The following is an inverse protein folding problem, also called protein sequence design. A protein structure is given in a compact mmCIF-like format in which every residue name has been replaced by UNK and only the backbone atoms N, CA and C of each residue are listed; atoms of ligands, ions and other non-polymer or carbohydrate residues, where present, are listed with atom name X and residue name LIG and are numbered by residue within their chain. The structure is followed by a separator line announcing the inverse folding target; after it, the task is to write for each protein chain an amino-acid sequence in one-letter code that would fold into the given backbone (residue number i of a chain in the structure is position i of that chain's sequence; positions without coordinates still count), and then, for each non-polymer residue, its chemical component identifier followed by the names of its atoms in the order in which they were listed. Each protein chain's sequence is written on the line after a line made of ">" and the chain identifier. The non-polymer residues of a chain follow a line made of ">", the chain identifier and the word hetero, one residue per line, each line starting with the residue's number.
data_IF_765305298520
#
_entry.id   IF_765305298520
#
_cell.length_a   1.000
_cell.length_b   1.000
_cell.length_c   1.000
_cell.angle_alpha   90.00
_cell.angle_beta   90.00
_cell.angle_gamma   90.00
#
_symmetry.space_group_name_H-M   'P 1'
#
loop_
_entity.id
_entity.type
_entity.pdbx_description
1 polymer ?
#
# COMPACT_ATOMS: atom_id res chain seq x y z
N UNK A 1 4.35 6.16 14.43
CA UNK A 1 3.65 6.97 13.40
C UNK A 1 2.17 6.10 12.98
N UNK A 2 1.48 6.24 12.35
CA UNK A 2 0.20 5.87 12.42
C UNK A 2 0.29 3.78 11.59
N UNK A 3 1.10 4.65 10.73
CA UNK A 3 1.11 2.91 10.23
C UNK A 3 2.74 2.22 10.34
N UNK A 4 3.24 2.49 11.24
CA UNK A 4 4.14 1.80 11.56
C UNK A 4 4.56 0.70 11.70
N UNK A 5 3.24 -0.36 12.19
CA UNK A 5 2.81 -1.72 12.11
C UNK A 5 2.86 -2.11 11.10
N UNK A 6 2.35 -1.55 9.88
CA UNK A 6 1.62 -2.14 8.89
C UNK A 6 3.07 -2.71 8.38
N UNK A 7 3.20 -3.86 7.56
CA UNK A 7 3.43 -4.79 6.90
C UNK A 7 2.67 -4.92 5.51
N UNK A 8 3.62 -5.37 4.26
CA UNK A 8 3.52 -5.22 3.19
C UNK A 8 3.10 -6.79 2.45
N UNK A 9 2.55 -7.02 1.72
CA UNK A 9 2.69 -8.35 0.73
C UNK A 9 2.29 -8.01 -0.72
N UNK A 10 2.86 -7.93 -1.79
CA UNK A 10 2.72 -7.73 -2.90
C UNK A 10 2.90 -8.30 -3.82
N UNK A 11 1.61 -9.15 -4.72
CA UNK A 11 1.44 -10.61 -5.43
C UNK A 11 0.36 -10.66 -6.34
N UNK A 12 0.04 -11.14 -6.87
CA UNK A 12 -1.39 -11.03 -8.24
C UNK A 12 -2.52 -12.09 -7.03
N UNK A 13 -3.67 -11.50 -7.16
CA UNK A 13 -4.81 -12.08 -7.06
C UNK A 13 -5.32 -13.24 -8.03
N UNK A 14 -5.61 -14.13 -7.70
CA UNK A 14 -5.23 -16.04 -7.82
C UNK A 14 -7.10 -16.22 -7.82
N UNK A 15 -7.70 -15.88 -6.25
CA UNK A 15 -8.72 -16.00 -6.03
C UNK A 15 -9.63 -15.11 -4.95
N UNK A 16 -10.83 -14.81 -5.60
CA UNK A 16 -11.64 -14.25 -4.72
C UNK A 16 -13.40 -14.79 -4.34
N UNK A 17 -13.18 -15.02 -3.33
CA UNK A 17 -14.27 -15.61 -2.48
C UNK A 17 -15.36 -14.99 -1.47
N UNK A 18 -16.03 -15.10 -1.32
CA UNK A 18 -17.04 -14.39 -0.56
C UNK A 18 -16.76 -14.84 0.92
N UNK A 19 -16.53 -14.47 2.12
CA UNK A 19 -16.38 -14.55 3.33
C UNK A 19 -17.89 -15.05 4.27
N UNK A 20 -17.74 -14.78 5.20
CA UNK A 20 -18.81 -15.50 6.19
C UNK A 20 -20.09 -14.02 5.89
N UNK A 21 -20.02 -12.77 5.65
CA UNK A 21 -20.56 -12.16 5.43
C UNK A 21 -21.26 -11.40 4.13
N UNK A 22 -22.15 -11.17 4.02
CA UNK A 22 -22.62 -10.08 2.35
C UNK A 22 -21.14 -8.70 1.87
N UNK A 23 -20.12 -8.56 3.18
CA UNK A 23 -19.07 -7.87 3.05
C UNK A 23 -18.03 -7.48 3.32
N UNK A 24 -17.83 -8.94 3.53
CA UNK A 24 -16.77 -9.68 3.73
C UNK A 24 -16.09 -10.53 2.93
N UNK A 25 -14.71 -10.37 2.12
CA UNK A 25 -14.46 -11.30 1.33
C UNK A 25 -13.25 -11.84 1.19
N UNK A 26 -12.95 -13.15 1.19
CA UNK A 26 -11.22 -13.90 0.99
C UNK A 26 -10.46 -13.53 -0.10
N UNK A 27 -9.54 -12.88 -0.19
CA UNK A 27 -8.84 -12.66 -1.01
C UNK A 27 -7.60 -13.55 -0.89
N UNK A 28 -7.38 -14.58 -2.37
CA UNK A 28 -5.85 -15.16 -2.40
C UNK A 28 -4.92 -14.38 -3.15
N UNK A 29 -3.71 -13.87 -2.76
CA UNK A 29 -2.67 -13.57 -3.60
C UNK A 29 -1.59 -14.20 -3.20
N UNK A 30 -0.87 -15.33 -4.79
CA UNK A 30 0.00 -15.31 -5.24
C UNK A 30 1.25 -14.39 -4.87
N UNK A 31 2.42 -14.50 -4.13
CA UNK A 31 3.68 -13.65 -3.98
C UNK A 31 4.41 -14.31 -5.08
N UNK A 32 5.43 -14.03 -4.95
CA UNK A 32 7.09 -14.90 -5.30
C UNK A 32 6.77 -15.44 -4.64
N UNK A 33 7.12 -16.12 -3.67
CA UNK A 33 7.26 -16.89 -2.57
C UNK A 33 5.55 -17.74 -2.38
N UNK A 34 4.91 -17.91 -2.16
CA UNK A 34 3.73 -17.91 -1.16
C UNK A 34 2.79 -17.82 -1.44
N UNK A 35 1.47 -18.39 -1.20
CA UNK A 35 -0.09 -17.87 -1.21
C UNK A 35 -0.05 -17.17 -0.19
N UNK A 36 -0.74 -16.21 -0.11
CA UNK A 36 -1.48 -15.51 1.13
C UNK A 36 -2.70 -15.09 1.23
N UNK A 37 -3.56 -15.30 2.20
CA UNK A 37 -5.08 -14.80 2.03
C UNK A 37 -5.33 -13.42 2.81
N UNK A 38 -5.73 -13.00 2.49
CA UNK A 38 -6.70 -11.43 3.12
C UNK A 38 -7.97 -11.52 3.29
N UNK A 39 -8.67 -11.23 4.47
CA UNK A 39 -9.76 -10.58 4.51
C UNK A 39 -9.87 -9.31 4.28
N UNK A 40 -10.88 -8.58 3.53
CA UNK A 40 -11.40 -7.73 3.08
C UNK A 40 -12.87 -7.59 3.95
N UNK A 41 -12.68 -6.39 4.14
CA UNK A 41 -14.09 -6.05 5.24
C UNK A 41 -14.67 -4.53 4.57
N UNK A 42 -15.87 -4.35 5.17
CA UNK A 42 -15.90 -3.20 4.64
C UNK A 42 -15.08 -1.56 5.62
N UNK A 43 -14.25 -1.76 6.12
CA UNK A 43 -13.65 -1.24 7.26
C UNK A 43 -11.75 -1.34 6.06
N UNK A 44 -11.66 -1.98 5.43
CA UNK A 44 -10.39 -2.11 4.82
C UNK A 44 -10.55 -0.95 3.70
N UNK A 45 -9.33 -0.15 3.31
CA UNK A 45 -9.17 0.88 2.43
C UNK A 45 -8.82 0.44 1.43
N UNK A 46 -9.84 0.44 0.15
CA UNK A 46 -9.01 0.71 -1.10
C UNK A 46 -8.34 1.52 -1.76
N UNK A 47 -7.86 1.53 -2.15
CA UNK A 47 -7.03 2.78 -2.70
C UNK A 47 -8.21 3.28 -4.46
N UNK A 48 -8.51 4.12 -4.76
CA UNK A 48 -8.99 4.87 -5.54
C UNK A 48 -10.41 3.95 -6.01
N UNK A 49 -10.71 3.32 -4.39
CA UNK A 49 -12.26 2.61 -4.76
C UNK A 49 -12.04 1.49 -5.95
N UNK A 50 -10.68 1.14 -6.16
CA UNK A 50 -10.67 -0.03 -7.32
C UNK A 50 -11.57 -1.07 -7.40
N UNK A 51 -12.69 -1.97 -8.14
CA UNK A 51 -13.12 -3.47 -7.88
C UNK A 51 -12.10 -4.40 -7.82
N UNK A 52 -11.77 -4.96 -6.99
CA UNK A 52 -10.73 -6.34 -7.47
C UNK A 52 -11.28 -7.00 -7.74
N UNK A 53 -10.29 -7.75 -8.93
CA UNK A 53 -10.63 -8.97 -9.76
C UNK A 53 -9.00 -9.87 -9.88
N UNK A 54 -9.62 -11.08 -10.21
CA UNK A 54 -8.22 -12.01 -10.51
C UNK A 54 -7.62 -11.68 -11.57
N UNK A 55 -6.13 -11.70 -11.34
CA UNK A 55 -5.37 -11.26 -12.09
C UNK A 55 -4.66 -9.88 -12.07
N UNK A 56 -5.27 -8.97 -11.03
CA UNK A 56 -5.06 -7.47 -10.31
C UNK A 56 -3.37 -8.12 -9.68
N UNK A 57 -2.55 -7.26 -10.25
CA UNK A 57 -1.28 -7.46 -9.07
C UNK A 57 -1.41 -5.86 -7.86
N UNK A 58 -1.38 -6.43 -7.11
CA UNK A 58 -1.59 -5.23 -5.53
C UNK A 58 -0.27 -5.36 -4.50
N UNK A 59 -0.25 -4.40 -3.88
CA UNK A 59 -0.21 -4.12 -2.68
C UNK A 59 -1.28 -4.20 -1.39
N UNK A 60 -0.86 -5.23 -0.51
CA UNK A 60 -2.20 -5.13 0.79
C UNK A 60 -1.20 -4.86 2.19
N UNK A 61 -1.64 -4.52 3.09
CA UNK A 61 -1.45 -3.86 3.66
C UNK A 61 -2.08 -4.57 5.38
N UNK A 62 -1.29 -4.94 6.08
CA UNK A 62 -1.91 -5.33 7.55
C UNK A 62 -1.11 -5.09 8.83
N UNK A 63 -2.12 -4.79 9.54
CA UNK A 63 -1.02 -4.52 10.90
C UNK A 63 -0.49 -5.57 11.53
N UNK A 64 0.53 -5.90 11.89
CA UNK A 64 1.29 -6.90 12.59
C UNK A 64 1.41 -7.18 13.81
N UNK A 65 0.57 -5.82 14.47
CA UNK A 65 0.14 -6.32 16.08
C UNK A 65 -1.16 -6.90 16.43
N UNK A 66 -1.77 -6.78 14.74
CA UNK A 66 -3.32 -7.60 14.92
C UNK A 66 -2.82 -9.19 15.08
N UNK A 67 -3.94 -10.33 16.12
CA UNK A 67 -3.79 -11.46 16.44
C UNK A 67 -3.65 -12.79 14.89
N UNK A 68 -3.04 -12.94 14.33
CA UNK A 68 -3.45 -14.09 12.84
C UNK A 68 -2.91 -15.26 13.30
N UNK A 69 -4.16 -15.90 12.95
CA UNK A 69 -4.58 -17.39 13.23
C UNK A 69 -3.26 -18.42 12.60
N UNK A 70 -2.62 -19.18 13.25
CA UNK A 70 -1.57 -20.24 12.85
C UNK A 70 -2.00 -21.24 11.69
N UNK A 71 -2.56 -20.68 10.46
CA UNK A 71 -2.92 -21.55 9.14
C UNK A 71 -2.71 -21.47 7.80
N UNK A 72 -2.35 -22.41 7.64
CA UNK A 72 -1.94 -22.69 5.70
C UNK A 72 -3.02 -22.84 5.20
N UNK A 73 -2.95 -21.38 3.83
CA UNK A 73 -2.17 -20.35 3.99
C UNK A 73 -2.65 -19.17 5.02
N UNK A 74 -1.38 -18.30 5.55
CA UNK A 74 -1.48 -17.47 6.31
C UNK A 74 -2.45 -16.54 5.75
N UNK A 75 -3.51 -15.80 7.10
CA UNK A 75 -4.49 -15.45 6.88
C UNK A 75 -4.24 -13.85 7.54
N UNK A 76 -4.43 -12.89 7.08
CA UNK A 76 -4.46 -11.63 7.66
C UNK A 76 -5.57 -11.14 7.37
N UNK A 77 -5.90 -9.66 8.64
CA UNK A 77 -6.93 -8.72 7.94
C UNK A 77 -6.22 -7.54 6.64
N UNK A 78 -7.12 -7.28 5.64
CA UNK A 78 -6.56 -5.98 5.37
C UNK A 78 -6.76 -4.61 5.52
N UNK A 79 -6.39 -4.21 6.18
CA UNK A 79 -6.09 -2.26 6.15
C UNK A 79 -6.27 -1.48 5.24
N UNK A 80 -5.57 -1.62 4.17
CA UNK A 80 -4.91 -1.04 3.48
C UNK A 80 -4.80 -2.61 2.15
N UNK A 81 -5.44 -1.38 0.54
CA UNK A 81 -5.04 -1.90 -0.52
C UNK A 81 -5.00 -1.34 -1.80
N UNK A 82 -3.86 -1.51 -2.49
CA UNK A 82 -3.68 -1.11 -3.98
C UNK A 82 -3.21 -1.71 -4.92
N UNK A 83 -3.93 -0.81 -6.12
CA UNK A 83 -3.45 -1.91 -6.98
C UNK A 83 -2.37 -1.18 -7.81
N UNK A 84 -1.58 -2.23 -8.31
CA UNK A 84 -0.11 -2.11 -9.03
C UNK A 84 -0.29 -2.06 -10.38
N UNK A 85 0.57 -1.23 -11.03
CA UNK A 85 0.67 -0.93 -12.75
C UNK A 85 2.13 -1.76 -12.89
N UNK A 86 2.04 -2.13 -13.82
CA UNK A 86 3.85 -2.94 -14.69
C UNK A 86 4.39 -3.16 -13.62
N UNK A 87 5.18 -2.66 -13.41
CA UNK A 87 7.24 -2.81 -12.39
C UNK A 87 6.58 -1.45 -11.43
N UNK A 88 5.27 -0.94 -11.05
CA UNK A 88 5.41 0.03 -10.18
C UNK A 88 5.38 -0.84 -8.68
N UNK A 89 6.09 -0.11 -7.99
CA UNK A 89 6.43 -0.12 -6.39
C UNK A 89 5.56 0.38 -5.59
N UNK A 90 5.05 0.11 -4.58
CA UNK A 90 4.90 0.96 -3.85
C UNK A 90 4.82 1.03 -2.77
N UNK A 91 5.65 2.25 -1.64
CA UNK A 91 5.57 2.51 -0.16
C UNK A 91 4.72 3.11 0.72
N UNK A 92 4.61 2.55 1.74
CA UNK A 92 3.38 3.47 2.63
C UNK A 92 4.78 3.46 4.54
N UNK A 93 4.73 4.95 4.32
CA UNK A 93 5.69 5.16 5.29
C UNK A 93 5.26 7.11 5.56
N UNK A 94 5.45 7.29 7.28
CA UNK A 94 5.91 8.81 6.87
C UNK A 94 7.26 9.03 6.51
N UNK A 95 7.24 10.29 5.98
CA UNK A 95 8.05 11.09 5.40
C UNK A 95 8.36 12.66 6.00
N UNK A 96 9.62 12.47 6.05
CA UNK A 96 10.01 14.04 7.07
C UNK A 96 9.91 14.77 5.84
N UNK A 97 10.23 16.08 6.72
CA UNK A 97 10.85 17.26 5.74
C UNK A 97 11.91 17.41 4.57
N UNK A 98 12.83 16.27 4.67
CA UNK A 98 13.80 16.37 3.48
C UNK A 98 12.90 15.15 2.77
N UNK A 99 12.24 14.65 2.39
CA UNK A 99 11.55 13.63 2.09
C UNK A 99 11.83 12.32 2.25
N UNK A 100 12.57 12.14 3.07
CA UNK A 100 13.09 10.71 3.42
C UNK A 100 12.14 9.98 4.70
N UNK A 101 12.22 8.37 4.08
CA UNK A 101 11.03 7.69 4.59
C UNK A 101 11.64 7.72 6.09
N UNK A 102 10.55 7.38 7.24
CA UNK A 102 11.10 7.06 8.61
C UNK A 102 12.08 5.89 8.54
N UNK A 103 12.20 4.53 7.86
CA UNK A 103 13.25 3.83 7.87
C UNK A 103 14.69 3.82 7.18
N UNK A 104 15.01 5.29 6.79
CA UNK A 104 16.01 5.71 5.96
C UNK A 104 15.92 4.86 4.87
N UNK A 105 15.43 4.27 4.22
CA UNK A 105 15.61 3.58 2.67
C UNK A 105 15.10 3.62 1.32
N UNK A 106 14.75 4.96 1.74
CA UNK A 106 13.74 5.90 0.30
C UNK A 106 14.02 7.26 0.22
N UNK A 107 14.43 7.77 -0.54
CA UNK A 107 13.75 9.85 -0.60
C UNK A 107 13.55 9.73 -1.77
N UNK A 108 12.36 11.14 -1.64
CA UNK A 108 11.51 11.06 -3.00
C UNK A 108 12.67 12.41 -3.17
N UNK A 109 12.38 12.80 -5.00
CA UNK A 109 12.87 13.85 -5.69
C UNK A 109 11.64 14.31 -6.48
N UNK A 110 10.69 15.26 -5.90
CA UNK A 110 9.45 15.46 -6.29
C UNK A 110 9.60 16.31 -7.46
N UNK A 111 8.67 16.31 -8.73
CA UNK A 111 8.90 16.93 -9.91
C UNK A 111 7.06 17.70 -10.06
N UNK A 112 7.18 19.01 -10.84
CA UNK A 112 5.94 19.62 -10.88
C UNK A 112 4.82 18.22 -11.60
N UNK A 113 5.17 17.35 -11.92
CA UNK A 113 4.41 16.35 -12.88
C UNK A 113 4.07 15.63 -11.80
N UNK A 114 4.57 15.03 -10.56
CA UNK A 114 4.04 13.92 -9.61
C UNK A 114 2.83 14.58 -9.24
N UNK A 115 2.03 13.42 -9.42
CA UNK A 115 0.67 13.46 -9.29
C UNK A 115 0.03 13.24 -7.48
N UNK A 116 0.11 14.16 -6.75
CA UNK A 116 -0.21 14.20 -5.13
C UNK A 116 -1.73 14.21 -5.40
N UNK A 117 -2.31 13.43 -4.40
CA UNK A 117 -3.95 13.29 -4.43
C UNK A 117 -3.94 12.94 -2.72
N UNK A 118 -5.02 13.50 -2.19
CA UNK A 118 -5.47 12.43 -1.12
C UNK A 118 -6.11 11.06 -0.89
N UNK A 119 -6.32 10.46 -0.10
CA UNK A 119 -6.52 9.26 0.18
C UNK A 119 -7.73 8.95 -0.33
N UNK A 120 -8.73 9.98 -0.23
CA UNK A 120 -10.17 10.03 -1.20
C UNK A 120 -10.41 10.71 -2.66
N UNK A 121 -8.98 10.60 -3.02
CA UNK A 121 -8.62 11.64 -4.61
C UNK A 121 -9.04 12.47 -4.91
N UNK A 122 -9.32 13.83 -3.70
CA UNK A 122 -9.20 15.07 -4.04
C UNK A 122 -7.49 15.47 -4.07
N UNK A 123 -7.44 16.34 -5.05
CA UNK A 123 -6.04 17.24 -5.41
C UNK A 123 -5.57 18.00 -4.49
N UNK A 124 -4.40 17.18 -3.58
CA UNK A 124 -3.40 18.25 -2.70
C UNK A 124 -2.67 19.34 -3.30
N UNK A 125 -2.87 20.33 -2.73
CA UNK A 125 -2.06 21.44 -3.14
C UNK A 125 -0.66 21.73 -2.40
N UNK A 126 -0.84 21.37 -0.93
CA UNK A 126 0.52 21.68 -0.33
C UNK A 126 1.75 20.46 -0.03
N UNK A 127 2.76 20.82 0.38
CA UNK A 127 3.74 20.02 -0.15
C UNK A 127 3.87 19.17 1.33
N UNK A 128 4.00 17.65 0.80
CA UNK A 128 3.41 15.96 1.24
C UNK A 128 4.83 16.32 1.68
N UNK A 129 4.98 17.13 2.65
CA UNK A 129 6.54 16.82 3.85
C UNK A 129 5.80 16.52 5.33
N UNK A 130 6.67 15.77 6.04
CA UNK A 130 6.25 15.62 7.51
C UNK A 130 4.95 14.84 7.72
N UNK A 131 4.55 14.17 6.61
CA UNK A 131 3.22 13.39 6.56
C UNK A 131 3.69 11.92 6.22
N UNK A 132 2.32 10.68 6.64
CA UNK A 132 2.20 9.44 6.24
C UNK A 132 1.85 9.54 5.03
N UNK A 133 2.70 9.24 4.13
CA UNK A 133 2.45 9.11 2.12
C UNK A 133 2.44 7.72 1.35
N UNK A 134 1.56 7.10 1.34
CA UNK A 134 1.89 6.11 0.36
C UNK A 134 2.28 6.45 -1.59
N UNK A 135 3.56 6.27 -1.57
CA UNK A 135 4.16 6.69 -2.60
C UNK A 135 4.68 5.40 -3.61
N UNK A 136 3.68 5.87 -5.48
CA UNK A 136 4.26 5.21 -6.25
C UNK A 136 5.25 5.09 -6.91
N UNK A 137 6.23 4.34 -7.46
CA UNK A 137 7.30 4.36 -7.91
C UNK A 137 7.52 2.79 -8.86
N UNK A 138 8.59 3.39 -9.77
CA UNK A 138 8.84 2.18 -10.44
C UNK A 138 10.78 1.94 -10.45
N UNK A 139 11.68 2.82 -10.29
CA UNK A 139 12.99 3.05 -10.72
C UNK A 139 13.62 3.90 -9.99
N UNK A 140 14.56 3.44 -8.68
CA UNK A 140 15.37 4.24 -7.76
C UNK A 140 16.68 3.81 -8.35
N UNK A 141 17.85 4.66 -7.50
CA UNK A 141 19.05 5.12 -7.74
C UNK A 141 19.70 3.77 -6.45
N UNK A 142 20.41 3.19 -6.63
CA UNK A 142 22.00 2.67 -5.99
C UNK A 142 22.51 3.05 -4.43
N UNK A 143 21.83 4.40 -3.92
CA UNK A 143 22.46 4.90 -3.00
C UNK A 143 21.84 4.66 -2.14
N UNK A 144 21.90 5.28 -0.79
CA UNK A 144 21.44 4.97 0.70
C UNK A 144 21.28 6.23 1.44
N UNK A 145 20.12 6.72 1.31
CA UNK A 145 18.45 5.90 1.24
C UNK A 145 18.97 5.74 -0.63
N UNK A 146 18.12 4.88 -0.82
CA UNK A 146 17.34 4.99 -2.32
C UNK A 146 16.55 6.31 -3.08
N UNK A 147 17.19 6.81 -4.27
CA UNK A 147 16.58 8.06 -4.64
C UNK A 147 15.34 7.65 -5.34
N UNK A 148 14.26 8.43 -5.71
CA UNK A 148 12.92 8.29 -6.68
C UNK A 148 12.27 9.40 -7.60
N UNK A 149 11.81 8.93 -8.11
CA UNK A 149 10.87 10.41 -8.56
C UNK A 149 9.66 9.90 -8.77
N UNK A 150 8.07 10.00 -7.40
CA UNK A 150 7.21 9.37 -7.64
C UNK A 150 6.34 9.62 -8.78
N UNK A 151 5.93 8.81 -9.56
CA UNK A 151 4.55 8.79 -10.23
C UNK A 151 3.50 9.24 -9.98
N UNK A 152 3.11 8.93 -8.44
CA UNK A 152 1.97 9.38 -7.61
C UNK A 152 2.41 9.09 -6.42
N UNK A 153 1.65 10.54 -5.60
CA UNK A 153 1.85 10.27 -4.31
C UNK A 153 0.62 10.44 -3.53
N UNK A 154 -0.30 9.44 -2.40
CA UNK A 154 -1.28 9.35 -1.80
C UNK A 154 -0.91 10.16 -0.22
N UNK A 155 -1.45 11.24 -0.13
CA UNK A 155 -1.85 11.54 1.13
C UNK A 155 -2.36 10.84 2.20
N UNK A 156 -1.72 10.18 3.34
CA UNK A 156 -2.65 9.60 3.94
C UNK A 156 -3.04 10.99 5.27
N UNK A 157 -3.70 11.33 5.13
CA UNK A 157 -4.49 12.56 6.08
C UNK A 157 -5.34 11.86 6.66
N UNK A 158 -4.60 12.32 7.95
CA UNK A 158 -4.78 11.52 9.15
C UNK A 158 -5.65 12.83 10.06
N UNK A 159 -7.11 13.71 10.04
CA UNK A 159 -7.72 14.13 10.83
C UNK A 159 -8.47 13.36 12.08
#
# INVERSE_FOLDING_TARGET
>A
MAYETYQQVTGTIREIQRGDSCCTFMISIMTDKEMVQFVVSGETQIIDNVRLRNGMRIAAFYDANLPTPAVYPPRYQAELITALRGNQQVKLAYFDSDLTSADNTLKLNLTPFTNTVTANGQRFSCQPTDMELLVYYTTTTFSIPAQTTPQKIIVMCLE
#
